data_IF_283546410732
#
_entry.id   IF_283546410732
#
_cell.length_a   1.000
_cell.length_b   1.000
_cell.length_c   1.000
_cell.angle_alpha   90.00
_cell.angle_beta   90.00
_cell.angle_gamma   90.00
#
_symmetry.space_group_name_H-M   'P 1'
#
loop_
_entity.id
_entity.type
_entity.pdbx_description
1 polymer ?
#
# COMPACT_ATOMS: atom_id res chain seq x y z
N UNK A 1 25.93 45.17 0.22
CA UNK A 1 24.72 44.71 1.24
C UNK A 1 23.07 43.48 0.25
N UNK A 2 23.22 43.74 -0.74
CA UNK A 2 22.90 43.09 -2.03
C UNK A 2 22.83 41.46 -2.06
N UNK A 3 24.17 41.25 -1.87
CA UNK A 3 24.37 40.05 -2.51
C UNK A 3 24.26 39.03 -1.50
N UNK A 4 23.71 39.41 0.06
CA UNK A 4 23.54 38.50 1.07
C UNK A 4 21.80 38.22 1.35
N UNK A 5 21.26 39.10 0.20
CA UNK A 5 19.70 38.61 0.15
C UNK A 5 19.32 37.69 -1.02
N UNK A 6 20.24 37.56 -2.35
CA UNK A 6 20.01 36.73 -2.88
C UNK A 6 20.19 35.43 -2.57
N UNK A 7 21.21 35.11 -1.97
CA UNK A 7 21.38 33.81 -1.41
C UNK A 7 20.56 33.30 -0.56
N UNK A 8 20.08 33.92 0.48
CA UNK A 8 18.90 33.62 1.02
C UNK A 8 17.73 33.28 0.50
N UNK A 9 17.15 33.81 -0.70
CA UNK A 9 16.05 33.37 -1.46
C UNK A 9 16.28 32.72 -2.04
N UNK A 10 17.59 32.20 -2.76
CA UNK A 10 17.80 31.14 -3.44
C UNK A 10 17.71 29.86 -2.77
N UNK A 11 18.37 29.82 -1.45
CA UNK A 11 18.03 28.49 -0.68
C UNK A 11 16.56 28.35 0.06
N UNK A 12 15.99 29.28 -0.01
CA UNK A 12 14.35 29.19 0.28
C UNK A 12 13.66 28.91 -1.36
N UNK A 13 13.97 29.30 -2.40
CA UNK A 13 13.21 28.61 -3.70
C UNK A 13 13.59 26.62 -3.67
N UNK A 14 15.24 26.88 -3.31
CA UNK A 14 15.31 25.08 -3.52
C UNK A 14 15.33 24.43 -2.57
N UNK A 15 14.29 24.80 -1.08
CA UNK A 15 13.97 24.29 -0.32
C UNK A 15 12.30 24.07 -0.58
N UNK A 16 11.95 24.88 -1.00
CA UNK A 16 10.32 24.63 -1.94
C UNK A 16 10.08 24.02 -3.00
N UNK A 17 11.43 23.61 -3.72
CA UNK A 17 11.35 22.44 -4.85
C UNK A 17 11.38 20.88 -4.28
N UNK A 18 12.69 21.07 -3.75
CA UNK A 18 12.63 19.84 -3.27
C UNK A 18 11.97 18.92 -2.68
N UNK A 19 11.19 17.81 -3.37
CA UNK A 19 10.28 16.85 -2.08
C UNK A 19 10.92 16.08 -0.93
N UNK A 20 10.01 16.17 -0.63
CA UNK A 20 9.96 15.49 0.84
C UNK A 20 10.53 13.79 0.58
N UNK A 21 11.87 12.71 1.29
CA UNK A 21 11.73 11.91 1.36
C UNK A 21 10.58 10.99 0.93
N UNK A 22 9.08 11.35 1.56
CA UNK A 22 7.71 10.87 1.82
C UNK A 22 7.14 10.88 0.19
N UNK A 23 7.35 11.78 -0.27
CA UNK A 23 6.95 12.50 -1.77
C UNK A 23 7.73 11.76 -2.63
N UNK A 24 8.77 11.62 -2.69
CA UNK A 24 9.93 10.79 -3.55
C UNK A 24 9.53 9.22 -3.29
N UNK A 25 9.35 8.83 -2.05
CA UNK A 25 8.73 7.45 -2.49
C UNK A 25 7.19 7.49 -3.20
N UNK A 26 6.61 7.90 -3.20
CA UNK A 26 5.58 8.04 -3.39
C UNK A 26 5.80 8.17 -4.96
N UNK A 27 6.36 8.82 -5.20
CA UNK A 27 6.90 9.25 -7.24
C UNK A 27 7.67 8.20 -7.74
N UNK A 28 8.31 7.42 -7.19
CA UNK A 28 9.01 6.48 -7.63
C UNK A 28 10.31 6.64 -7.78
N UNK A 29 10.71 7.27 -6.81
CA UNK A 29 12.04 8.37 -6.45
C UNK A 29 13.03 7.44 -6.23
N UNK A 30 14.36 7.23 -6.16
CA UNK A 30 15.24 6.27 -5.23
C UNK A 30 15.26 7.12 -4.20
N UNK A 31 15.14 6.60 -2.73
CA UNK A 31 15.48 7.09 -1.31
C UNK A 31 16.50 6.94 -0.77
N UNK A 32 17.86 6.96 -0.91
CA UNK A 32 18.98 6.50 -0.28
C UNK A 32 18.63 6.61 1.13
N UNK A 33 19.52 5.62 2.26
CA UNK A 33 19.71 5.87 3.47
C UNK A 33 20.11 7.13 4.14
N UNK A 34 21.21 7.71 3.03
CA UNK A 34 21.99 9.09 3.73
C UNK A 34 21.56 10.10 2.73
N UNK A 35 20.08 10.06 2.76
CA UNK A 35 18.99 11.60 2.68
C UNK A 35 19.00 11.94 3.30
N UNK A 36 18.64 13.99 3.27
CA UNK A 36 18.09 13.64 4.55
C UNK A 36 16.19 13.75 4.58
N UNK A 37 16.18 13.45 6.02
CA UNK A 37 14.84 13.19 6.28
C UNK A 37 14.31 11.78 6.20
N UNK A 38 15.33 10.65 5.80
CA UNK A 38 15.44 9.09 5.80
C UNK A 38 15.21 8.78 7.53
N UNK A 39 15.53 9.36 8.57
CA UNK A 39 15.85 8.86 9.49
C UNK A 39 13.96 9.07 9.86
N UNK A 40 13.41 10.41 9.36
CA UNK A 40 12.10 10.36 10.21
C UNK A 40 11.29 9.45 9.35
N UNK A 41 11.49 9.11 8.19
CA UNK A 41 10.74 7.58 7.84
C UNK A 41 10.81 6.51 8.84
N UNK A 42 12.35 6.27 8.91
CA UNK A 42 12.34 5.28 9.28
C UNK A 42 11.70 5.53 10.86
N UNK A 43 11.34 6.76 11.60
CA UNK A 43 10.66 6.66 12.80
C UNK A 43 9.30 6.82 12.28
N UNK A 44 9.05 7.06 11.54
CA UNK A 44 7.52 6.81 10.93
C UNK A 44 6.81 5.53 10.81
N UNK A 45 8.01 4.56 10.23
CA UNK A 45 8.22 3.72 9.85
C UNK A 45 7.80 2.78 11.02
N UNK A 46 8.34 2.94 12.35
CA UNK A 46 8.95 2.37 13.54
C UNK A 46 6.91 2.45 14.17
N UNK A 47 7.03 3.93 14.36
CA UNK A 47 5.98 4.07 14.72
C UNK A 47 4.42 3.37 14.48
N UNK A 48 4.42 3.49 13.05
CA UNK A 48 3.36 2.59 12.63
C UNK A 48 3.51 1.43 12.75
N UNK A 49 4.30 0.47 12.89
CA UNK A 49 5.24 -0.86 13.63
C UNK A 49 4.55 -1.12 15.04
N UNK A 50 4.81 0.13 15.75
CA UNK A 50 4.22 -0.33 17.27
C UNK A 50 2.77 -0.28 17.25
N UNK A 51 2.10 0.66 16.54
CA UNK A 51 0.66 0.59 16.76
C UNK A 51 -0.10 -0.82 16.01
N UNK A 52 0.85 -1.25 15.04
CA UNK A 52 0.05 -2.24 14.49
C UNK A 52 0.34 -3.58 15.32
N UNK A 53 1.92 -3.87 15.89
CA UNK A 53 2.12 -4.68 17.25
C UNK A 53 0.72 -4.87 18.66
N UNK A 54 1.05 -3.40 18.94
CA UNK A 54 -0.48 -3.67 20.16
C UNK A 54 -1.47 -3.95 19.17
N UNK A 55 -2.49 -3.14 17.82
CA UNK A 55 -3.59 -4.40 17.81
C UNK A 55 -3.51 -5.43 17.54
N UNK A 56 -2.26 -6.14 17.03
CA UNK A 56 -2.14 -7.48 16.81
C UNK A 56 -2.09 -8.52 18.40
N UNK A 57 -1.95 -8.10 19.05
CA UNK A 57 -1.36 -8.55 20.58
C UNK A 57 -3.03 -8.98 21.38
N UNK A 58 -3.22 -10.06 21.26
CA UNK A 58 -4.50 -10.12 22.12
C UNK A 58 -5.89 -9.76 21.38
N UNK A 59 -7.14 -10.47 21.77
CA UNK A 59 -8.64 -10.68 20.79
C UNK A 59 -8.61 -8.42 21.10
N UNK A 60 -8.84 -8.04 20.53
CA UNK A 60 -9.84 -6.67 19.60
C UNK A 60 -11.20 -6.61 19.15
N UNK A 61 -11.69 -5.99 19.97
CA UNK A 61 -13.01 -5.49 19.32
C UNK A 61 -12.81 -5.08 17.92
N UNK A 62 -13.94 -5.04 17.16
CA UNK A 62 -14.40 -4.52 15.82
C UNK A 62 -13.78 -2.64 16.21
N UNK A 63 -14.55 -1.64 17.21
CA UNK A 63 -14.39 -0.72 17.45
C UNK A 63 -12.73 -0.34 17.56
N UNK A 64 -12.19 -1.42 18.30
CA UNK A 64 -11.10 -0.91 18.44
C UNK A 64 -9.66 -1.35 17.90
N UNK A 65 -9.87 -2.21 17.05
CA UNK A 65 -9.62 -2.23 15.57
C UNK A 65 -9.58 -1.10 14.63
N UNK A 66 -11.20 -0.52 14.89
CA UNK A 66 -11.03 0.81 14.08
C UNK A 66 -9.77 1.51 14.36
N UNK A 67 -10.27 2.17 15.56
CA UNK A 67 -9.28 3.06 16.68
C UNK A 67 -7.90 2.90 16.20
N UNK A 68 -7.26 1.54 16.20
CA UNK A 68 -5.86 1.42 15.39
C UNK A 68 -5.79 1.20 14.27
N UNK A 69 -6.38 1.08 13.36
CA UNK A 69 -6.44 1.13 11.85
C UNK A 69 -6.35 3.16 11.63
N UNK A 70 -7.60 3.62 12.49
CA UNK A 70 -7.23 5.17 12.41
C UNK A 70 -6.16 5.87 12.54
N UNK A 71 -5.46 5.34 13.63
CA UNK A 71 -3.88 5.96 13.78
C UNK A 71 -3.29 5.45 12.91
N UNK A 72 -2.82 4.02 12.40
CA UNK A 72 -2.11 3.94 11.06
C UNK A 72 -2.03 4.62 9.96
N UNK A 73 -3.48 4.83 9.48
CA UNK A 73 -3.67 5.44 8.23
C UNK A 73 -3.46 6.57 8.59
N UNK A 74 -3.57 7.35 10.07
CA UNK A 74 -3.59 8.73 9.70
C UNK A 74 -4.91 9.64 9.75
N UNK A 75 -6.07 8.63 9.42
CA UNK A 75 -7.40 9.04 9.69
C UNK A 75 -8.40 7.90 9.37
N UNK A 76 -9.51 8.68 9.80
CA UNK A 76 -10.53 7.42 10.16
C UNK A 76 -10.60 6.01 9.21
N UNK A 77 -11.09 5.08 9.55
CA UNK A 77 -11.27 3.73 8.37
C UNK A 77 -12.78 3.73 8.27
N UNK A 78 -13.20 4.04 7.15
CA UNK A 78 -14.61 3.81 7.02
C UNK A 78 -15.09 2.46 7.67
N UNK A 79 -16.43 2.92 8.57
CA UNK A 79 -17.16 2.27 9.44
C UNK A 79 -17.67 0.85 8.65
N UNK A 80 -18.13 0.52 7.82
CA UNK A 80 -18.21 -0.54 6.55
C UNK A 80 -17.33 -1.56 6.35
N UNK A 81 -16.28 -1.20 7.30
CA UNK A 81 -15.12 -2.26 6.94
C UNK A 81 -14.55 -2.63 7.26
N UNK A 82 -14.03 -4.19 7.44
CA UNK A 82 -14.05 -4.77 8.76
C UNK A 82 -12.35 -5.26 7.97
N UNK A 83 -11.52 -5.45 9.14
CA UNK A 83 -10.28 -5.68 9.11
C UNK A 83 -10.43 -6.77 10.37
N UNK A 84 -9.85 -8.25 10.72
CA UNK A 84 -9.74 -8.94 11.25
C UNK A 84 -7.79 -9.32 11.60
N UNK A 85 -7.54 -8.80 12.30
CA UNK A 85 -5.84 -8.90 12.78
C UNK A 85 -5.45 -10.48 13.12
N UNK A 86 -4.40 -10.73 12.79
CA UNK A 86 -3.42 -9.72 12.96
C UNK A 86 -3.15 -9.53 11.24
N UNK A 87 -2.72 -7.73 11.26
CA UNK A 87 -2.60 -7.04 9.95
C UNK A 87 -1.02 -6.46 9.82
N UNK A 88 -0.17 -7.02 8.92
CA UNK A 88 1.13 -5.87 9.03
C UNK A 88 1.53 -4.90 8.52
N UNK A 89 1.27 -3.94 8.77
CA UNK A 89 1.68 -2.63 8.28
C UNK A 89 3.19 -2.05 8.66
N UNK A 90 4.12 -1.67 7.62
CA UNK A 90 5.07 -0.52 8.08
C UNK A 90 4.67 0.68 7.89
N UNK A 91 3.84 1.25 6.47
CA UNK A 91 3.64 2.19 6.37
C UNK A 91 2.45 2.93 6.45
N UNK A 92 1.57 3.49 7.23
CA UNK A 92 0.36 3.06 6.74
C UNK A 92 -0.38 4.68 6.06
N UNK A 93 0.37 5.81 6.42
CA UNK A 93 -0.29 6.80 6.02
C UNK A 93 -0.59 7.24 4.63
N UNK A 94 0.22 6.70 3.62
CA UNK A 94 -0.10 6.53 2.04
C UNK A 94 -1.16 5.63 1.85
N UNK A 95 -1.69 4.95 2.36
CA UNK A 95 -3.00 3.44 2.80
C UNK A 95 -4.09 4.23 2.61
N UNK A 96 -4.86 4.52 1.55
CA UNK A 96 -6.19 4.16 1.48
C UNK A 96 -7.11 3.18 1.34
N UNK A 97 -8.20 2.52 2.49
CA UNK A 97 -8.64 1.99 2.17
C UNK A 97 -10.32 2.68 1.86
N UNK A 98 -11.30 2.03 1.06
CA UNK A 98 -12.69 2.17 0.52
C UNK A 98 -13.49 1.50 1.52
N UNK A 99 -14.92 1.59 1.43
CA UNK A 99 -16.24 1.20 2.50
C UNK A 99 -16.31 -0.24 1.71
N UNK A 100 -17.07 -1.04 2.94
CA UNK A 100 -17.54 -2.33 2.55
C UNK A 100 -15.68 -3.32 2.66
N UNK A 101 -15.34 -2.86 2.45
CA UNK A 101 -14.05 -3.91 2.44
C UNK A 101 -14.06 -4.71 3.55
N UNK A 102 -13.35 -5.92 3.29
CA UNK A 102 -13.16 -7.17 3.77
C UNK A 102 -11.66 -7.78 3.91
N UNK A 103 -10.79 -7.61 4.67
CA UNK A 103 -9.70 -7.64 5.25
C UNK A 103 -9.24 -8.83 5.99
N UNK A 104 -8.66 -9.71 5.59
CA UNK A 104 -8.71 -10.94 6.68
C UNK A 104 -7.23 -11.35 7.16
N UNK A 105 -6.96 -11.88 8.19
CA UNK A 105 -5.82 -12.22 9.03
C UNK A 105 -4.73 -12.68 8.48
N UNK A 106 -3.73 -11.98 9.35
CA UNK A 106 -2.14 -12.20 8.36
C UNK A 106 -1.87 -11.68 6.96
N UNK A 107 -2.37 -10.95 6.91
CA UNK A 107 -1.94 -9.64 5.78
C UNK A 107 -0.58 -8.76 5.91
N UNK A 108 -0.46 -8.95 4.56
CA UNK A 108 1.04 -7.56 4.60
C UNK A 108 0.85 -6.78 3.63
N UNK A 109 1.31 -5.79 4.46
CA UNK A 109 0.90 -4.39 3.46
C UNK A 109 2.66 -3.51 3.67
N UNK A 110 3.01 -3.38 2.72
CA UNK A 110 4.33 -2.39 2.81
C UNK A 110 3.67 -1.17 1.92
N UNK A 111 3.34 -0.18 2.77
CA UNK A 111 2.65 0.96 2.05
C UNK A 111 3.13 2.10 1.69
N UNK A 112 4.71 2.22 1.75
CA UNK A 112 5.47 3.40 1.66
C UNK A 112 4.99 4.41 0.23
N UNK A 113 5.13 3.00 -1.24
CA UNK A 113 4.91 3.62 -2.39
C UNK A 113 3.64 3.69 -2.71
N UNK A 114 2.49 3.91 -1.38
CA UNK A 114 0.94 4.00 -1.61
C UNK A 114 0.22 2.99 -2.12
N UNK A 115 -0.52 2.61 -1.03
CA UNK A 115 -1.95 1.56 -1.62
C UNK A 115 -2.90 1.95 -2.13
N UNK A 116 -3.78 1.77 -2.70
CA UNK A 116 -5.28 2.45 -2.70
C UNK A 116 -6.41 0.91 -3.00
N UNK A 117 -7.28 1.21 -2.41
CA UNK A 117 -8.26 -0.08 -2.22
C UNK A 117 -9.75 0.69 -2.42
N UNK A 118 -9.92 0.17 -3.54
CA UNK A 118 -11.66 0.60 -3.51
C UNK A 118 -12.45 0.14 -2.83
N UNK A 119 -13.51 0.05 -3.03
CA UNK A 119 -14.77 -0.02 -2.22
C UNK A 119 -15.36 -1.60 -2.69
N UNK A 120 -15.53 -2.23 -1.53
CA UNK A 120 -16.61 -3.47 -1.30
C UNK A 120 -15.47 -4.69 -2.11
N UNK A 121 -13.84 -4.39 -1.61
CA UNK A 121 -12.85 -5.43 -1.98
C UNK A 121 -12.86 -6.18 -0.87
N UNK A 122 -12.74 -7.45 -0.86
CA UNK A 122 -12.50 -8.41 -0.28
C UNK A 122 -10.67 -8.64 -0.36
N UNK A 123 -10.21 -9.08 0.79
CA UNK A 123 -8.65 -9.68 0.58
C UNK A 123 -8.65 -10.90 1.93
N UNK A 124 -8.08 -11.53 1.11
CA UNK A 124 -8.53 -13.04 1.40
C UNK A 124 -7.12 -13.40 2.70
N UNK A 125 -6.81 -14.04 3.47
CA UNK A 125 -5.90 -14.72 4.33
C UNK A 125 -4.25 -14.19 3.66
N UNK A 126 -3.34 -13.89 4.54
CA UNK A 126 -2.01 -13.42 4.03
C UNK A 126 -1.94 -13.22 3.23
N UNK A 127 -2.45 -12.25 2.17
CA UNK A 127 -2.04 -11.46 1.06
C UNK A 127 -1.37 -10.50 1.65
N UNK A 128 0.01 -10.40 0.47
CA UNK A 128 0.88 -9.46 0.75
C UNK A 128 0.67 -8.46 -0.61
N UNK A 129 1.04 -6.89 0.01
CA UNK A 129 0.85 -5.77 -0.65
C UNK A 129 1.99 -4.97 -0.75
N UNK A 130 2.73 -5.28 -1.62
CA UNK A 130 4.29 -5.13 -1.41
C UNK A 130 4.33 -3.80 -2.52
N UNK A 131 4.75 -2.52 -1.82
CA UNK A 131 5.29 -1.48 -2.39
C UNK A 131 6.23 -0.86 -3.10
N UNK A 132 7.35 -1.69 -2.50
CA UNK A 132 8.89 -1.14 -2.68
C UNK A 132 9.57 -2.25 -3.18
N UNK A 133 10.59 -1.60 -3.86
CA UNK A 133 11.55 -2.22 -4.46
C UNK A 133 13.18 -1.88 -4.11
N UNK A 134 14.16 -2.66 -4.02
CA UNK A 134 15.42 -2.10 -3.39
C UNK A 134 15.99 -2.09 -5.22
N UNK A 135 17.32 -1.43 -4.89
CA UNK A 135 18.21 -1.02 -6.16
C UNK A 135 18.63 -2.35 -6.45
N UNK A 136 18.73 -2.68 -7.48
CA UNK A 136 18.99 -4.47 -8.24
C UNK A 136 20.81 -3.99 -8.07
N UNK A 137 21.10 -2.85 -8.25
CA UNK A 137 22.57 -2.77 -7.71
C UNK A 137 22.99 -3.34 -6.25
N UNK A 138 23.94 -4.25 -6.00
CA UNK A 138 24.19 -4.92 -5.02
C UNK A 138 25.15 -3.89 -3.97
N UNK A 139 25.62 -2.86 -4.70
CA UNK A 139 26.39 -2.13 -3.85
C UNK A 139 25.45 -0.34 -3.35
N UNK A 140 24.50 -0.68 -4.15
CA UNK A 140 23.31 0.29 -3.42
C UNK A 140 22.16 -0.38 -3.14
N UNK A 141 22.12 -1.49 -2.59
CA UNK A 141 21.13 -2.45 -2.32
C UNK A 141 20.30 -2.02 -0.98
N UNK A 142 20.49 -1.06 -0.51
CA UNK A 142 20.10 -0.13 0.68
C UNK A 142 18.87 0.47 0.30
N UNK A 143 19.74 1.32 -1.22
CA UNK A 143 18.06 2.48 -1.06
C UNK A 143 17.10 1.33 -1.95
N UNK A 144 15.75 2.05 -1.89
CA UNK A 144 14.52 1.37 -2.24
C UNK A 144 13.94 2.51 -3.36
N UNK A 145 12.91 2.00 -3.74
CA UNK A 145 11.87 3.36 -4.63
C UNK A 145 10.74 2.57 -4.36
N UNK A 146 9.38 3.25 -4.39
CA UNK A 146 7.92 2.99 -4.29
C UNK A 146 7.13 3.22 -5.93
N UNK A 147 6.73 1.95 -5.89
CA UNK A 147 5.69 2.15 -6.85
C UNK A 147 4.07 2.00 -6.39
N UNK A 148 3.15 2.82 -6.44
CA UNK A 148 1.77 2.26 -6.14
C UNK A 148 0.90 1.16 -6.57
N UNK A 149 0.09 0.48 -5.98
CA UNK A 149 -0.58 -0.33 -6.02
C UNK A 149 -2.19 -0.02 -6.17
N UNK A 150 -2.85 0.13 -7.09
CA UNK A 150 -4.21 0.33 -7.34
C UNK A 150 -4.96 -1.02 -7.31
N UNK A 151 -6.21 -0.80 -6.34
CA UNK A 151 -7.07 -2.38 -6.27
C UNK A 151 -8.01 -1.62 -6.36
N UNK A 152 -9.13 -1.48 -7.51
CA UNK A 152 -10.49 -1.15 -8.04
C UNK A 152 -11.69 -1.83 -7.51
N UNK A 153 -12.65 -1.17 -7.41
CA UNK A 153 -13.93 -1.78 -6.66
C UNK A 153 -14.45 -2.91 -6.87
N UNK A 154 -14.51 -3.78 -5.91
CA UNK A 154 -15.26 -5.21 -5.93
C UNK A 154 -14.23 -6.53 -6.45
N UNK A 155 -13.10 -5.83 -5.99
CA UNK A 155 -12.13 -6.71 -6.63
C UNK A 155 -12.13 -7.83 -5.14
N UNK A 156 -11.82 -9.16 -5.75
CA UNK A 156 -11.82 -10.32 -4.92
C UNK A 156 -9.79 -10.71 -4.65
N UNK A 157 -9.13 -10.53 -4.12
CA UNK A 157 -7.67 -11.49 -4.17
C UNK A 157 -7.62 -12.77 -2.81
N UNK A 158 -7.79 -13.62 -3.93
CA UNK A 158 -7.47 -14.72 -2.83
C UNK A 158 -6.74 -14.83 -1.67
N UNK A 159 -6.57 -16.13 -0.80
CA UNK A 159 -5.58 -16.25 -0.08
C UNK A 159 -4.08 -16.53 -0.11
N UNK A 160 -3.31 -15.82 0.46
CA UNK A 160 -1.70 -16.15 0.30
C UNK A 160 -0.88 -15.80 -1.25
N UNK A 161 -1.83 -14.43 -1.84
CA UNK A 161 -1.61 -13.96 -3.34
C UNK A 161 -0.96 -13.22 -2.93
N UNK A 162 0.46 -12.69 -3.43
CA UNK A 162 1.09 -11.11 -3.32
C UNK A 162 0.87 -10.79 -4.54
N UNK A 163 0.86 -8.82 -4.44
CA UNK A 163 1.28 -7.94 -5.71
C UNK A 163 1.87 -7.05 -4.89
N UNK A 164 2.53 -6.65 -6.67
CA UNK A 164 3.84 -6.74 -6.77
C UNK A 164 3.65 -5.22 -6.45
N UNK A 165 4.87 -4.30 -6.64
CA UNK A 165 4.71 -3.09 -6.55
C UNK A 165 4.40 -2.20 -8.41
N UNK A 166 3.48 -1.50 -8.07
CA UNK A 166 2.96 -1.27 -9.33
C UNK A 166 2.00 -1.60 -10.49
N UNK A 167 1.12 -2.64 -9.23
CA UNK A 167 0.04 -3.40 -10.69
C UNK A 167 -0.82 -2.39 -10.02
N UNK A 168 -1.71 -2.48 -11.10
CA UNK A 168 -3.06 -1.85 -11.07
C UNK A 168 -4.31 -3.23 -11.21
N UNK A 169 -4.89 -3.49 -10.30
CA UNK A 169 -5.82 -4.49 -10.56
C UNK A 169 -7.60 -4.07 -10.76
N UNK A 170 -7.81 -4.20 -11.68
CA UNK A 170 -8.94 -3.79 -12.36
C UNK A 170 -10.47 -3.84 -11.78
N UNK A 171 -11.56 -3.36 -11.76
CA UNK A 171 -12.71 -3.58 -11.32
C UNK A 171 -13.04 -4.87 -11.07
N UNK A 172 -13.67 -5.26 -10.17
CA UNK A 172 -14.40 -7.25 -10.00
C UNK A 172 -13.68 -8.14 -10.49
N UNK A 173 -12.38 -8.11 -10.55
CA UNK A 173 -11.64 -8.62 -10.95
C UNK A 173 -11.25 -9.84 -9.87
N UNK A 174 -10.72 -11.22 -10.20
CA UNK A 174 -10.57 -11.71 -9.12
C UNK A 174 -9.22 -12.63 -9.13
N UNK A 175 -8.18 -12.64 -8.38
CA UNK A 175 -6.86 -13.23 -7.81
C UNK A 175 -7.00 -14.71 -7.21
N UNK A 176 -6.90 -15.14 -8.35
CA UNK A 176 -6.42 -16.64 -7.69
C UNK A 176 -5.68 -17.36 -6.40
N UNK A 177 -5.96 -17.91 -5.13
CA UNK A 177 -5.11 -17.92 -4.21
C UNK A 177 -3.57 -18.55 -4.67
N UNK A 178 -2.89 -17.99 -3.83
CA UNK A 178 -1.39 -18.74 -3.94
C UNK A 178 -0.78 -17.74 -5.11
N UNK A 179 -1.20 -16.66 -5.97
CA UNK A 179 -0.89 -15.90 -6.77
C UNK A 179 -0.37 -15.05 -6.62
N UNK A 180 1.13 -14.88 -7.62
CA UNK A 180 1.94 -13.48 -7.87
C UNK A 180 1.38 -12.68 -8.79
N UNK A 181 1.03 -11.71 -8.55
CA UNK A 181 0.74 -10.57 -9.33
C UNK A 181 1.59 -10.22 -9.83
N UNK A 182 2.71 -9.70 -10.98
CA UNK A 182 3.22 -8.95 -11.53
C UNK A 182 3.09 -8.09 -12.60
N UNK A 183 1.83 -8.26 -13.35
CA UNK A 183 1.34 -7.18 -14.57
C UNK A 183 -0.11 -6.49 -13.73
N UNK A 184 -0.53 -5.72 -14.29
CA UNK A 184 -2.33 -5.05 -14.56
C UNK A 184 -2.91 -5.95 -14.91
N UNK A 185 -4.14 -6.21 -13.99
CA UNK A 185 -5.16 -7.37 -13.97
C UNK A 185 -6.36 -6.57 -14.98
N UNK A 186 -6.82 -6.73 -15.85
CA UNK A 186 -8.13 -6.16 -16.59
C UNK A 186 -9.16 -6.23 -15.46
N UNK A 187 -10.12 -5.23 -16.18
CA UNK A 187 -11.59 -5.62 -14.58
C UNK A 187 -11.82 -6.84 -15.21
N UNK A 188 -12.94 -7.35 -14.44
CA UNK A 188 -13.87 -8.67 -14.78
C UNK A 188 -13.20 -9.54 -15.12
N UNK A 189 -12.18 -10.03 -14.54
CA UNK A 189 -11.07 -10.98 -14.97
C UNK A 189 -10.75 -11.94 -13.55
N UNK A 190 -10.30 -13.02 -13.96
CA UNK A 190 -9.39 -13.89 -13.20
C UNK A 190 -8.44 -14.65 -13.42
N UNK A 191 -7.45 -14.26 -12.63
CA UNK A 191 -6.15 -14.61 -13.00
C UNK A 191 -5.23 -15.36 -11.65
N UNK A 192 -4.53 -16.45 -12.19
CA UNK A 192 -4.14 -17.24 -11.14
C UNK A 192 -2.91 -17.46 -11.70
N UNK A 193 -1.56 -18.33 -10.63
CA UNK A 193 -0.70 -18.76 -10.56
C UNK A 193 0.65 -17.96 -10.34
N UNK A 194 1.77 -18.38 -10.34
CA UNK A 194 3.27 -17.60 -10.24
C UNK A 194 3.76 -17.80 -11.53
N UNK A 195 4.13 -17.17 -12.03
CA UNK A 195 3.29 -15.47 -12.05
C UNK A 195 1.90 -15.51 -12.78
N UNK A 196 0.93 -14.87 -12.20
CA UNK A 196 -0.22 -14.77 -12.72
C UNK A 196 -0.59 -14.75 -13.68
N UNK A 197 -1.54 -15.72 -14.43
CA UNK A 197 -1.84 -15.06 -16.06
C UNK A 197 -3.14 -15.54 -15.87
N UNK A 198 -3.51 -14.72 -17.04
CA UNK A 198 -5.23 -14.67 -17.48
C UNK A 198 -5.72 -16.41 -17.32
N UNK A 199 -6.88 -16.31 -16.63
CA UNK A 199 -7.57 -17.95 -16.80
C UNK A 199 -8.98 -17.91 -17.48
N UNK A 200 -10.00 -16.61 -17.50
CA UNK A 200 -11.29 -16.25 -17.88
C UNK A 200 -11.56 -14.77 -17.62
N UNK A 201 -12.64 -14.38 -18.79
CA UNK A 201 -13.51 -13.41 -18.20
C UNK A 201 -14.69 -13.56 -16.99
N UNK A 202 -14.90 -13.04 -16.55
CA UNK A 202 -16.16 -12.85 -15.65
C UNK A 202 -17.24 -12.22 -16.26
N UNK A 203 -18.29 -13.37 -16.38
CA UNK A 203 -19.48 -12.70 -17.98
C UNK A 203 -20.33 -12.19 -16.24
N UNK A 204 -20.94 -11.10 -16.66
CA UNK A 204 -21.99 -10.78 -15.42
C UNK A 204 -23.20 -11.67 -15.58
N UNK A 205 -23.64 -12.12 -14.43
CA UNK A 205 -24.97 -12.68 -14.43
C UNK A 205 -25.53 -12.12 -15.02
N UNK A 206 -26.69 -13.01 -16.05
CA UNK A 206 -27.67 -11.91 -17.28
C UNK A 206 -28.59 -11.40 -16.00
N UNK A 207 -28.59 -10.10 -16.55
CA UNK A 207 -29.73 -9.47 -16.29
C UNK A 207 -31.30 -10.02 -16.75
N UNK A 208 -31.95 -10.83 -16.21
CA UNK A 208 -33.14 -11.40 -16.39
C UNK A 208 -34.00 -10.10 -16.98
N UNK A 209 -34.13 -9.94 -18.58
CA UNK A 209 -34.88 -9.25 -18.40
C UNK A 209 -36.53 -9.31 -18.31
#
# INVERSE_FOLDING_TARGET
RDLVRSRGLGDVYKRQIMKSIFEKDLSGEMVSPNEPGYNALIEDIFATIKVATEMNTGYRTPEEVHGYMGKILGKPLEESTTVLPPLYIDYGKPITIGKGCFIQQCCTFFGCGGITIGDEVFIGPKVNLITINHDPDPENRSATYGRPITIEDKVWIGINSTVLPGVRIGYGAIIGAGSVVTKDVPPMTVVAGNPARFIKKINKPHQKD
#
